data_IF_444401783855
#
_entry.id   IF_444401783855
#
_cell.length_a   1.000
_cell.length_b   1.000
_cell.length_c   1.000
_cell.angle_alpha   90.00
_cell.angle_beta   90.00
_cell.angle_gamma   90.00
#
_symmetry.space_group_name_H-M   'P 1'
#
loop_
_entity.id
_entity.type
_entity.pdbx_description
1 polymer ?
#
# COMPACT_ATOMS: atom_id res chain seq x y z
N UNK A 1 -9.72 24.49 32.58
CA UNK A 1 -9.98 23.58 31.73
C UNK A 1 -8.89 24.12 30.59
N UNK A 2 -7.55 23.05 31.62
CA UNK A 2 -6.22 23.52 30.68
C UNK A 2 -6.51 23.33 29.47
N UNK A 3 -6.26 24.08 28.81
CA UNK A 3 -5.66 24.64 27.01
C UNK A 3 -4.73 23.40 26.54
N UNK A 4 -4.93 21.94 26.41
CA UNK A 4 -3.90 21.27 25.78
C UNK A 4 -4.08 21.42 23.85
N UNK A 5 -2.16 21.66 23.86
CA UNK A 5 -2.08 22.11 22.06
C UNK A 5 -0.80 21.01 21.83
N UNK A 6 -1.43 20.50 20.66
CA UNK A 6 -0.18 19.70 20.15
C UNK A 6 1.20 20.19 19.36
N UNK A 7 2.54 20.01 19.53
CA UNK A 7 3.51 20.73 19.46
C UNK A 7 4.68 19.71 18.39
N UNK A 8 4.95 20.00 17.21
CA UNK A 8 5.96 19.09 16.28
C UNK A 8 6.96 18.76 17.16
N UNK A 9 7.48 17.45 17.06
CA UNK A 9 8.43 17.05 17.55
C UNK A 9 9.49 16.61 16.46
N UNK A 10 10.82 17.80 17.02
CA UNK A 10 11.69 17.39 15.42
C UNK A 10 12.60 16.29 15.78
N UNK A 11 12.52 16.44 14.47
CA UNK A 11 13.74 15.01 14.37
C UNK A 11 14.85 14.55 14.81
N UNK A 12 15.45 15.59 15.36
CA UNK A 12 16.51 16.24 16.48
C UNK A 12 16.31 15.80 17.70
N UNK A 13 15.16 15.75 18.09
CA UNK A 13 15.22 16.09 19.42
C UNK A 13 15.19 14.32 19.88
N UNK A 14 15.90 14.25 20.93
CA UNK A 14 16.24 12.38 21.16
C UNK A 14 15.63 12.63 22.47
N UNK A 15 15.37 13.74 22.98
CA UNK A 15 15.00 13.12 24.39
C UNK A 15 13.14 13.47 24.34
N UNK A 16 12.23 13.94 23.28
CA UNK A 16 11.09 13.59 23.17
C UNK A 16 10.72 12.23 22.14
N UNK A 17 11.66 12.24 21.42
CA UNK A 17 11.15 10.75 20.66
C UNK A 17 11.49 9.25 22.09
N UNK A 18 12.45 9.62 22.56
CA UNK A 18 12.59 8.95 23.95
C UNK A 18 10.90 8.83 24.47
N UNK A 19 10.62 9.94 24.77
CA UNK A 19 9.48 9.98 25.64
C UNK A 19 7.98 9.29 24.57
N UNK A 20 8.24 9.74 23.38
CA UNK A 20 7.34 9.08 22.17
C UNK A 20 7.43 7.20 22.27
N UNK A 21 8.53 7.05 22.43
CA UNK A 21 9.00 5.49 22.38
C UNK A 21 8.71 5.13 23.39
N UNK A 22 8.47 5.31 24.53
CA UNK A 22 8.32 5.12 25.97
C UNK A 22 6.61 5.55 26.02
N UNK A 23 5.65 6.12 25.76
CA UNK A 23 4.33 6.16 25.52
C UNK A 23 3.98 5.27 24.51
N UNK A 24 4.48 4.95 23.56
CA UNK A 24 3.73 4.12 22.30
C UNK A 24 3.60 2.53 23.33
N UNK A 25 5.42 2.09 23.53
CA UNK A 25 5.55 1.42 24.36
C UNK A 25 4.54 0.94 25.40
N UNK A 26 4.07 1.57 25.85
CA UNK A 26 2.96 1.56 26.94
C UNK A 26 1.73 1.35 26.34
N UNK A 27 1.68 1.74 25.82
CA UNK A 27 -0.04 1.79 25.14
C UNK A 27 0.17 0.58 23.96
N UNK A 28 1.35 -0.43 24.04
CA UNK A 28 1.58 -1.42 22.93
C UNK A 28 1.62 -1.35 21.43
N UNK A 29 2.03 -0.24 21.05
CA UNK A 29 2.15 0.54 19.89
C UNK A 29 3.77 0.69 19.64
N UNK A 30 4.23 -0.18 18.35
CA UNK A 30 5.57 -0.22 18.25
C UNK A 30 5.78 1.68 17.33
N UNK A 31 6.72 1.71 17.68
CA UNK A 31 7.05 3.08 16.27
C UNK A 31 7.24 2.56 14.85
N UNK A 32 6.50 3.15 14.18
CA UNK A 32 6.63 2.60 12.66
C UNK A 32 7.69 3.57 12.30
N UNK A 33 8.31 2.85 11.37
CA UNK A 33 10.11 3.43 10.84
C UNK A 33 10.04 4.49 9.71
N UNK A 34 8.94 4.65 8.94
CA UNK A 34 8.66 5.20 8.00
C UNK A 34 7.70 7.17 7.92
N UNK A 35 7.67 6.97 9.57
CA UNK A 35 6.90 8.52 10.24
C UNK A 35 7.85 9.70 9.24
N UNK A 36 7.04 10.35 8.78
CA UNK A 36 7.47 11.90 8.36
C UNK A 36 7.47 13.29 8.94
N UNK A 37 6.41 12.86 10.08
CA UNK A 37 6.30 13.95 10.70
C UNK A 37 5.48 13.22 11.77
N UNK A 38 5.64 13.79 13.52
CA UNK A 38 5.60 13.37 14.47
C UNK A 38 5.10 15.18 15.24
N UNK A 39 3.92 14.67 16.14
CA UNK A 39 3.68 15.82 17.31
C UNK A 39 3.00 15.19 18.78
N UNK A 40 3.55 16.10 19.62
CA UNK A 40 3.28 15.33 21.14
C UNK A 40 2.18 16.55 22.01
N UNK A 41 1.75 16.29 23.00
CA UNK A 41 0.75 16.72 24.07
C UNK A 41 1.61 16.90 25.36
N UNK A 42 1.92 17.49 26.08
CA UNK A 42 3.02 17.41 27.33
C UNK A 42 1.64 17.84 28.37
N UNK A 43 1.60 17.74 29.60
CA UNK A 43 1.67 17.79 30.95
C UNK A 43 2.29 18.93 31.48
N UNK A 44 1.92 19.68 32.52
CA UNK A 44 2.53 20.68 33.26
C UNK A 44 3.84 20.11 33.66
N UNK A 45 4.50 18.88 33.56
CA UNK A 45 5.64 18.42 34.49
C UNK A 45 6.57 18.36 32.85
N UNK A 46 5.81 18.19 31.74
CA UNK A 46 6.86 18.17 30.36
C UNK A 46 6.90 16.62 29.89
N UNK A 47 5.59 15.86 30.95
CA UNK A 47 5.67 14.67 30.39
C UNK A 47 4.81 14.26 28.79
N UNK A 48 5.12 13.43 28.56
CA UNK A 48 4.56 12.91 26.46
C UNK A 48 3.26 12.52 27.15
N UNK A 49 2.07 12.97 27.57
CA UNK A 49 0.64 12.12 27.37
C UNK A 49 0.16 12.01 26.65
N UNK A 50 0.27 12.14 25.45
CA UNK A 50 -0.70 12.17 23.71
C UNK A 50 0.27 12.25 23.16
N UNK A 51 0.79 11.49 21.36
CA UNK A 51 1.39 11.48 20.48
C UNK A 51 0.79 11.48 19.04
N UNK A 52 0.82 11.58 18.12
CA UNK A 52 0.87 11.07 16.78
C UNK A 52 1.59 11.03 15.73
N UNK A 53 1.64 10.92 14.53
CA UNK A 53 2.48 10.75 13.60
C UNK A 53 1.91 10.73 12.15
N UNK A 54 2.40 10.80 11.32
CA UNK A 54 2.10 11.19 10.27
C UNK A 54 3.30 10.20 8.68
N UNK A 55 2.50 9.16 7.61
CA UNK A 55 3.04 9.20 6.72
C UNK A 55 2.67 9.12 5.54
N UNK A 56 3.03 9.53 4.60
CA UNK A 56 2.18 10.06 3.45
C UNK A 56 0.68 10.51 3.66
N UNK A 57 -0.51 10.44 3.43
CA UNK A 57 -1.62 10.51 3.78
C UNK A 57 -2.40 10.04 4.88
N UNK A 58 -1.38 8.78 5.63
CA UNK A 58 -2.15 8.43 6.89
C UNK A 58 -1.51 8.89 8.40
N UNK A 59 -2.55 9.02 9.49
CA UNK A 59 -2.03 9.12 10.30
C UNK A 59 -1.45 7.56 11.14
N UNK A 60 -0.79 7.94 12.23
CA UNK A 60 0.21 6.93 12.60
C UNK A 60 0.14 7.06 13.84
N UNK A 61 0.56 5.70 14.39
CA UNK A 61 1.24 6.11 16.14
C UNK A 61 0.36 6.67 17.20
N UNK A 62 -0.69 6.85 16.64
CA UNK A 62 -1.92 7.15 17.79
C UNK A 62 -1.81 6.79 19.09
N UNK A 63 -1.32 7.77 20.11
CA UNK A 63 -1.18 7.31 21.63
C UNK A 63 -1.88 8.35 22.60
N UNK A 64 -2.69 7.96 23.45
CA UNK A 64 -2.96 9.25 24.79
C UNK A 64 -2.57 8.53 26.06
N UNK A 65 -1.85 8.45 26.97
CA UNK A 65 -1.45 7.95 28.07
C UNK A 65 -2.83 7.38 28.64
N UNK A 66 -2.74 6.01 29.56
CA UNK A 66 -4.20 5.46 30.17
C UNK A 66 -4.60 6.24 31.48
N UNK A 67 -3.56 7.67 31.67
CA UNK A 67 -4.18 8.30 33.12
C UNK A 67 -4.88 9.59 32.58
N UNK A 68 -4.49 9.56 30.92
CA UNK A 68 -5.45 11.19 30.83
C UNK A 68 -6.33 10.76 29.63
N UNK A 69 -7.29 9.45 29.65
CA UNK A 69 -7.87 8.90 28.85
C UNK A 69 -9.02 9.59 29.48
N UNK A 70 -10.09 10.17 28.45
CA UNK A 70 -11.19 11.13 28.51
C UNK A 70 -11.06 12.27 28.54
N UNK A 71 -9.75 13.25 28.66
CA UNK A 71 -9.82 14.57 28.79
C UNK A 71 -9.79 15.21 27.18
N UNK A 72 -10.03 14.54 25.93
CA UNK A 72 -10.15 14.77 24.76
C UNK A 72 -8.65 15.05 23.85
N UNK A 73 -7.75 14.90 24.53
CA UNK A 73 -6.92 14.84 23.61
C UNK A 73 -6.78 13.96 22.29
N UNK A 74 -7.00 12.99 22.06
CA UNK A 74 -6.44 12.37 20.82
C UNK A 74 -7.81 13.71 19.73
N UNK A 75 -8.31 14.12 20.03
CA UNK A 75 -8.95 15.25 19.03
C UNK A 75 -7.82 16.26 19.07
N UNK A 76 -7.30 16.47 19.96
CA UNK A 76 -6.46 17.68 19.44
C UNK A 76 -5.64 17.12 18.84
N UNK A 77 -4.52 16.12 19.16
CA UNK A 77 -3.53 15.36 18.27
C UNK A 77 -4.28 15.47 16.97
N UNK A 78 -5.19 14.86 16.57
CA UNK A 78 -6.13 14.48 15.62
C UNK A 78 -6.13 15.55 14.51
N UNK A 79 -6.78 16.43 15.07
CA UNK A 79 -6.99 17.93 14.75
C UNK A 79 -5.54 18.58 14.27
N UNK A 80 -4.39 18.46 14.71
CA UNK A 80 -3.10 18.86 14.74
C UNK A 80 -2.45 18.34 13.37
N UNK A 81 -2.89 17.07 13.62
CA UNK A 81 -2.24 16.23 12.08
C UNK A 81 -3.21 16.57 10.93
N UNK A 82 -4.07 16.49 11.20
CA UNK A 82 -5.06 16.82 9.62
C UNK A 82 -4.71 18.46 9.64
N UNK A 83 -4.77 19.07 10.46
CA UNK A 83 -4.16 20.71 9.83
C UNK A 83 -3.10 20.40 9.30
N UNK A 84 -2.04 19.32 9.57
CA UNK A 84 -0.22 19.78 9.09
C UNK A 84 -0.55 18.84 7.70
N UNK A 85 -1.24 18.30 7.43
CA UNK A 85 -1.97 17.19 6.15
C UNK A 85 -2.46 17.97 5.39
N UNK A 86 -2.91 19.62 5.85
CA UNK A 86 -4.08 20.15 5.03
C UNK A 86 -2.97 21.14 3.98
N UNK A 87 -1.87 21.61 5.48
CA UNK A 87 -1.15 22.56 4.67
C UNK A 87 -0.16 21.88 3.51
N UNK A 88 0.26 20.94 3.83
CA UNK A 88 0.65 19.81 2.51
C UNK A 88 0.24 19.67 1.40
N UNK A 89 -1.03 19.86 1.98
CA UNK A 89 -2.08 19.83 0.17
C UNK A 89 -3.04 18.71 0.20
N UNK A 90 -2.40 17.58 1.24
CA UNK A 90 -3.12 16.32 1.44
C UNK A 90 -4.56 16.62 2.47
N UNK A 91 -5.94 16.40 2.00
CA UNK A 91 -7.30 16.56 1.83
C UNK A 91 -7.76 15.14 2.10
N UNK A 92 -8.01 13.74 1.71
CA UNK A 92 -7.72 12.43 2.12
C UNK A 92 -6.69 12.06 2.40
N UNK A 93 -6.93 12.05 3.75
CA UNK A 93 -6.60 11.15 5.19
C UNK A 93 -6.80 9.54 5.54
N UNK A 94 -6.26 8.78 5.56
CA UNK A 94 -6.71 7.66 5.90
C UNK A 94 -5.87 7.04 7.42
N UNK A 95 -6.30 6.17 8.41
CA UNK A 95 -5.83 5.72 9.38
C UNK A 95 -6.38 4.09 9.59
N UNK A 96 -4.95 3.83 10.09
CA UNK A 96 -5.59 2.03 10.61
C UNK A 96 -5.92 2.07 12.28
N UNK A 97 -6.31 1.28 12.84
CA UNK A 97 -6.79 1.45 14.41
C UNK A 97 -6.89 0.05 14.43
N UNK A 98 -7.07 -0.37 15.76
CA UNK A 98 -6.98 -1.03 16.98
C UNK A 98 -8.90 -1.58 16.36
N UNK A 99 -9.39 -2.47 16.57
CA UNK A 99 -11.38 -2.74 16.35
C UNK A 99 -11.79 -1.60 17.45
N UNK A 100 -11.33 -1.88 19.02
CA UNK A 100 -12.20 -0.90 20.07
C UNK A 100 -12.06 0.48 19.88
N UNK A 101 -10.70 0.80 19.12
CA UNK A 101 -9.98 2.08 18.97
C UNK A 101 -10.59 2.88 18.13
N UNK A 102 -11.74 2.07 16.78
CA UNK A 102 -12.49 3.18 15.80
C UNK A 102 -13.35 3.75 16.37
N UNK A 103 -14.33 3.19 17.20
CA UNK A 103 -15.15 4.26 17.71
C UNK A 103 -14.61 5.98 18.73
N UNK A 104 -13.51 5.76 18.57
CA UNK A 104 -12.59 7.22 19.00
C UNK A 104 -12.47 8.18 17.53
N UNK A 105 -12.55 7.80 16.80
CA UNK A 105 -12.30 7.93 15.36
C UNK A 105 -13.74 9.15 14.63
N UNK A 106 -14.39 7.87 15.07
CA UNK A 106 -15.94 8.58 13.80
C UNK A 106 -16.28 9.85 14.28
N UNK A 107 -16.28 10.28 15.85
CA UNK A 107 -16.64 11.52 15.93
C UNK A 107 -15.84 12.76 15.32
N UNK A 108 -14.31 12.20 14.93
CA UNK A 108 -13.33 13.25 14.31
C UNK A 108 -12.99 12.99 12.82
N UNK A 109 -14.82 12.50 12.24
CA UNK A 109 -14.69 12.94 11.02
C UNK A 109 -14.16 11.56 10.04
N UNK A 110 -13.61 10.40 10.60
CA UNK A 110 -13.43 9.57 10.10
C UNK A 110 -13.98 8.36 9.82
N UNK A 111 -14.45 7.82 8.82
CA UNK A 111 -15.69 7.05 8.59
C UNK A 111 -14.68 5.28 8.12
N UNK A 112 -15.02 4.56 8.49
CA UNK A 112 -14.86 3.03 8.17
C UNK A 112 -14.95 2.15 6.73
N UNK A 113 -14.35 2.22 6.62
CA UNK A 113 -13.90 1.92 4.78
C UNK A 113 -13.97 0.39 5.40
N UNK A 114 -12.75 -0.53 5.35
CA UNK A 114 -13.09 -2.02 5.98
C UNK A 114 -12.37 -2.66 7.07
N UNK A 115 -12.66 -4.06 7.41
CA UNK A 115 -12.06 -4.07 8.59
C UNK A 115 -11.57 -5.57 8.23
N UNK A 116 -10.20 -6.23 9.19
CA UNK A 116 -10.05 -7.38 9.70
C UNK A 116 -10.56 -7.95 11.30
N UNK A 117 -11.61 -8.73 11.05
CA UNK A 117 -11.95 -9.34 12.14
C UNK A 117 -11.16 -9.52 13.46
N UNK A 118 -10.85 -8.78 14.96
CA UNK A 118 -10.48 -9.04 15.48
C UNK A 118 -8.86 -8.44 15.51
N UNK A 119 -8.15 -7.58 14.20
CA UNK A 119 -7.12 -7.60 14.24
C UNK A 119 -7.44 -6.11 14.19
N UNK A 120 -7.54 -5.48 12.76
CA UNK A 120 -7.69 -3.42 12.19
C UNK A 120 -9.35 -3.58 11.64
N UNK A 121 -9.03 -2.18 11.82
CA UNK A 121 -10.17 -1.14 11.20
C UNK A 121 -9.34 -0.44 10.38
N UNK A 122 -9.57 -0.36 8.88
CA UNK A 122 -9.02 0.95 7.86
C UNK A 122 -10.24 2.26 7.72
N UNK A 123 -9.73 3.19 7.79
CA UNK A 123 -10.34 4.40 8.03
C UNK A 123 -10.37 5.55 6.93
N UNK A 124 -11.12 6.21 6.50
CA UNK A 124 -10.68 7.44 5.89
C UNK A 124 -11.62 8.23 6.74
N UNK A 125 -11.06 10.14 6.28
CA UNK A 125 -11.67 11.26 6.80
C UNK A 125 -12.53 11.83 6.07
N UNK A 126 -13.08 10.92 4.16
CA UNK A 126 -14.31 10.98 3.58
C UNK A 126 -15.07 10.09 3.64
N UNK A 127 -15.91 10.54 3.93
CA UNK A 127 -18.01 10.16 3.93
C UNK A 127 -18.22 8.92 2.61
N UNK A 128 -17.73 9.49 1.94
CA UNK A 128 -18.16 9.05 0.44
C UNK A 128 -16.80 8.67 -0.52
N UNK A 129 -15.68 8.49 0.36
CA UNK A 129 -14.17 8.72 -0.52
C UNK A 129 -14.07 7.35 -1.50
N UNK A 130 -14.35 6.14 -0.27
CA UNK A 130 -14.40 4.80 -1.43
C UNK A 130 -15.53 4.70 -2.41
N UNK A 131 -16.84 5.25 -2.11
CA UNK A 131 -17.99 5.00 -3.22
C UNK A 131 -17.74 6.21 -4.29
N UNK A 132 -16.40 7.04 -4.22
CA UNK A 132 -16.43 8.00 -5.08
C UNK A 132 -15.21 7.33 -6.05
N UNK A 133 -14.39 6.37 -5.62
CA UNK A 133 -13.58 5.62 -6.17
C UNK A 133 -14.20 4.80 -6.74
N UNK A 134 -15.01 3.75 -6.32
CA UNK A 134 -15.82 2.74 -6.92
C UNK A 134 -16.57 3.48 -8.41
N UNK A 135 -17.16 4.48 -8.45
CA UNK A 135 -17.51 5.23 -9.44
C UNK A 135 -16.77 5.60 -10.53
N UNK A 136 -15.55 6.21 -10.22
CA UNK A 136 -14.31 6.38 -11.04
C UNK A 136 -14.07 5.48 -12.10
N UNK A 137 -14.24 4.37 -11.08
CA UNK A 137 -13.70 2.66 -11.99
C UNK A 137 -14.82 2.01 -13.27
N UNK A 138 -16.13 2.86 -12.77
CA UNK A 138 -17.34 2.63 -13.61
C UNK A 138 -16.85 2.13 -14.90
N UNK A 139 -16.15 3.45 -15.64
CA UNK A 139 -16.06 2.65 -17.33
C UNK A 139 -14.97 1.61 -17.52
N UNK A 140 -14.65 0.99 -16.43
CA UNK A 140 -14.24 -0.67 -16.53
C UNK A 140 -15.02 -1.28 -15.76
N UNK A 141 -16.28 -1.28 -15.92
CA UNK A 141 -17.45 -2.50 -15.58
C UNK A 141 -17.97 -3.13 -16.94
N UNK A 142 -18.18 -3.99 -17.24
CA UNK A 142 -18.47 -4.55 -18.14
C UNK A 142 -19.94 -5.48 -17.50
N UNK A 143 -21.45 -6.20 -18.47
CA UNK A 143 -22.29 -7.08 -18.56
C UNK A 143 -21.91 -8.50 -17.78
N UNK A 144 -20.70 -8.89 -18.81
CA UNK A 144 -20.11 -10.16 -18.13
C UNK A 144 -19.04 -9.65 -17.64
N UNK A 145 -18.85 -11.24 -17.08
CA UNK A 145 -17.68 -11.43 -16.29
C UNK A 145 -16.41 -11.17 -16.56
N UNK A 146 -15.34 -10.52 -15.44
CA UNK A 146 -14.13 -10.51 -16.47
C UNK A 146 -13.39 -10.72 -15.46
N UNK A 147 -11.75 -10.71 -15.55
CA UNK A 147 -10.62 -10.99 -14.44
C UNK A 147 -10.22 -9.55 -14.06
N UNK A 148 -9.32 -9.56 -13.10
CA UNK A 148 -8.66 -8.64 -12.48
C UNK A 148 -6.90 -9.00 -12.34
N UNK A 149 -5.91 -8.52 -12.72
CA UNK A 149 -4.34 -8.42 -12.05
C UNK A 149 -4.45 -7.24 -11.33
N UNK A 150 -3.75 -7.45 -10.23
CA UNK A 150 -3.08 -6.28 -9.46
C UNK A 150 -1.40 -6.39 -9.11
N UNK A 151 -0.37 -5.57 -9.81
CA UNK A 151 0.89 -5.59 -9.40
C UNK A 151 1.62 -3.94 -9.38
N UNK A 152 2.68 -4.23 -8.86
CA UNK A 152 3.55 -2.93 -8.87
C UNK A 152 4.21 -2.63 -9.48
N UNK A 153 4.87 -3.77 -11.07
CA UNK A 153 5.35 -3.74 -11.80
C UNK A 153 6.51 -2.73 -11.70
N UNK A 154 7.53 -3.23 -10.53
CA UNK A 154 8.76 -2.49 -10.21
C UNK A 154 10.19 -3.06 -10.71
N UNK A 155 9.95 -2.95 -12.13
CA UNK A 155 9.49 -2.41 -13.64
C UNK A 155 8.91 -3.64 -13.87
N UNK A 156 8.25 -3.30 -15.12
CA UNK A 156 7.12 -4.27 -15.67
C UNK A 156 8.42 -5.41 -16.10
N UNK A 157 8.56 -7.13 -15.95
CA UNK A 157 9.07 -7.92 -16.56
C UNK A 157 8.23 -8.59 -17.47
N UNK A 158 8.92 -9.51 -18.04
CA UNK A 158 8.13 -10.81 -18.95
C UNK A 158 7.67 -11.48 -18.08
N UNK A 159 7.74 -11.85 -16.79
CA UNK A 159 6.64 -12.30 -15.85
C UNK A 159 5.80 -11.69 -15.52
N UNK A 160 5.28 -10.16 -15.47
CA UNK A 160 4.38 -9.53 -15.04
C UNK A 160 3.38 -9.62 -16.59
N UNK A 161 4.52 -9.85 -17.99
CA UNK A 161 3.33 -9.72 -19.12
C UNK A 161 3.22 -10.86 -19.78
N UNK A 162 3.53 -12.35 -19.11
CA UNK A 162 3.01 -13.57 -19.14
C UNK A 162 1.63 -13.70 -18.36
N UNK A 163 1.59 -12.74 -17.22
CA UNK A 163 0.12 -13.30 -16.44
C UNK A 163 -0.68 -11.83 -17.00
N UNK A 164 0.08 -11.10 -17.86
CA UNK A 164 -1.12 -10.19 -18.79
C UNK A 164 -1.79 -11.17 -19.89
N UNK A 165 -0.98 -11.84 -20.11
CA UNK A 165 -0.94 -12.43 -21.63
C UNK A 165 -1.80 -13.50 -21.52
N UNK A 166 -1.84 -14.36 -20.39
CA UNK A 166 -2.43 -15.43 -19.67
C UNK A 166 -3.81 -15.01 -19.67
N UNK A 167 -4.50 -14.14 -18.54
CA UNK A 167 -5.59 -13.27 -18.87
C UNK A 167 -6.21 -12.62 -19.16
N UNK A 168 -5.19 -12.28 -20.58
CA UNK A 168 -5.98 -11.58 -22.09
C UNK A 168 -6.77 -12.84 -22.81
N UNK A 169 -5.85 -14.13 -23.00
CA UNK A 169 -6.32 -15.25 -23.46
C UNK A 169 -7.30 -15.54 -23.37
N UNK A 170 -7.75 -15.80 -21.26
CA UNK A 170 -8.46 -16.47 -21.20
C UNK A 170 -10.08 -16.10 -20.73
N UNK A 171 -9.79 -14.47 -20.89
CA UNK A 171 -11.25 -13.56 -20.53
C UNK A 171 -11.46 -12.67 -21.56
N UNK A 172 -12.90 -12.36 -21.54
CA UNK A 172 -13.52 -11.49 -22.54
C UNK A 172 -12.71 -9.82 -22.02
N UNK A 173 -12.92 -9.80 -20.80
CA UNK A 173 -12.16 -8.26 -20.32
C UNK A 173 -11.57 -8.63 -19.16
N UNK A 174 -10.69 -7.73 -19.43
CA UNK A 174 -9.29 -7.67 -18.22
C UNK A 174 -9.28 -6.55 -17.88
N UNK A 175 -9.20 -6.24 -16.04
CA UNK A 175 -9.00 -4.76 -15.76
C UNK A 175 -7.26 -5.02 -14.67
N UNK A 176 -6.38 -4.39 -15.25
CA UNK A 176 -5.00 -4.82 -14.46
C UNK A 176 -4.71 -3.30 -13.49
N UNK A 177 -4.69 -3.18 -12.82
CA UNK A 177 -4.50 -2.63 -11.45
C UNK A 177 -2.51 -1.92 -11.40
N UNK A 178 -2.13 -1.28 -12.04
CA UNK A 178 -1.10 -0.97 -11.04
C UNK A 178 -1.38 -0.09 -10.07
N UNK A 179 -0.56 -0.43 -9.29
CA UNK A 179 -0.46 0.06 -7.48
C UNK A 179 0.12 1.47 -7.55
N UNK A 180 -0.56 2.58 -6.91
CA UNK A 180 -0.60 4.31 -7.33
C UNK A 180 0.71 4.33 -6.27
N UNK A 181 1.29 3.31 -5.07
CA UNK A 181 1.94 3.91 -4.34
C UNK A 181 3.42 4.36 -5.19
N UNK A 182 3.96 5.30 -4.57
CA UNK A 182 4.99 6.04 -4.86
C UNK A 182 6.57 5.13 -4.36
N UNK A 183 6.24 4.72 -3.26
CA UNK A 183 7.64 3.87 -2.59
C UNK A 183 8.61 3.41 -3.56
N UNK A 184 8.04 2.31 -4.92
CA UNK A 184 8.94 1.45 -5.25
C UNK A 184 10.02 2.76 -6.40
N UNK A 185 11.46 2.05 -6.45
CA UNK A 185 12.35 2.18 -7.04
C UNK A 185 12.04 3.21 -8.22
N UNK A 186 11.00 3.10 -8.97
CA UNK A 186 10.27 3.47 -10.26
C UNK A 186 9.15 3.98 -10.19
N UNK A 187 9.55 5.17 -10.31
CA UNK A 187 8.28 6.27 -9.99
C UNK A 187 6.78 5.28 -10.29
N UNK A 188 5.55 5.81 -9.97
CA UNK A 188 4.43 5.12 -10.18
C UNK A 188 4.00 5.69 -11.88
N UNK A 189 4.36 6.94 -11.77
CA UNK A 189 4.32 7.40 -13.36
C UNK A 189 4.90 6.35 -14.67
N UNK A 190 5.48 5.86 -14.36
CA UNK A 190 6.74 5.73 -15.37
C UNK A 190 6.11 3.77 -15.21
N UNK A 191 5.73 3.19 -14.53
CA UNK A 191 5.42 2.40 -14.06
C UNK A 191 4.23 2.19 -14.54
N UNK A 192 3.15 2.70 -14.71
CA UNK A 192 1.50 2.49 -15.39
C UNK A 192 1.98 2.83 -16.94
N UNK A 193 2.88 4.13 -17.47
CA UNK A 193 3.63 3.93 -18.83
C UNK A 193 4.13 2.86 -19.16
N UNK A 194 5.10 1.62 -18.72
CA UNK A 194 5.54 0.84 -19.05
C UNK A 194 4.56 -0.35 -19.07
N UNK A 195 3.56 -0.49 -18.20
CA UNK A 195 2.44 -1.38 -18.24
C UNK A 195 1.49 -1.18 -19.71
N UNK A 196 0.84 0.09 -18.93
CA UNK A 196 0.24 0.71 -20.60
C UNK A 196 0.86 0.23 -21.84
N UNK A 197 1.89 0.74 -22.09
CA UNK A 197 2.98 0.31 -23.64
C UNK A 197 2.94 -0.97 -24.08
N UNK A 198 3.38 -2.01 -23.03
CA UNK A 198 3.37 -3.40 -22.74
C UNK A 198 2.01 -3.97 -23.32
N UNK A 199 0.85 -3.64 -22.51
CA UNK A 199 -0.36 -4.11 -22.82
C UNK A 199 -1.84 -3.74 -24.18
N UNK A 200 -1.04 -2.61 -24.66
CA UNK A 200 -1.38 -2.02 -25.82
C UNK A 200 -1.94 -2.83 -26.73
N UNK A 201 -1.24 -3.85 -27.42
CA UNK A 201 -1.69 -4.98 -28.06
C UNK A 201 -2.68 -6.04 -27.41
N UNK A 202 -3.57 -5.65 -26.25
CA UNK A 202 -4.52 -6.82 -25.97
C UNK A 202 -5.31 -5.33 -26.09
N UNK A 203 -6.48 -5.51 -26.99
CA UNK A 203 -8.16 -5.13 -27.32
C UNK A 203 -8.61 -5.02 -25.94
N UNK A 204 -8.75 -6.11 -25.11
CA UNK A 204 -9.36 -6.70 -24.03
C UNK A 204 -8.84 -6.62 -22.31
N UNK A 205 -8.06 -5.64 -22.61
CA UNK A 205 -6.77 -4.85 -21.39
C UNK A 205 -7.13 -3.80 -20.85
N UNK A 206 -7.51 -3.20 -20.00
CA UNK A 206 -7.95 -1.77 -19.35
C UNK A 206 -6.77 -1.82 -18.21
N UNK A 207 -5.67 -1.01 -18.24
CA UNK A 207 -4.88 -0.56 -17.23
C UNK A 207 -5.23 0.74 -16.58
N UNK A 208 -5.22 0.21 -15.29
CA UNK A 208 -5.71 1.49 -14.23
C UNK A 208 -4.88 1.74 -13.02
N UNK A 209 -4.98 3.27 -12.35
CA UNK A 209 -4.74 3.08 -11.39
C UNK A 209 -5.43 2.23 -9.86
N UNK A 210 -4.45 2.12 -9.21
CA UNK A 210 -5.62 1.29 -8.06
C UNK A 210 -5.77 2.28 -6.94
N UNK A 211 -5.51 3.62 -7.53
CA UNK A 211 -5.83 4.39 -5.74
C UNK A 211 -5.38 4.16 -4.72
N UNK A 212 -6.00 4.59 -3.89
CA UNK A 212 -5.20 4.68 -2.63
C UNK A 212 -6.30 3.12 -1.56
N UNK A 213 -6.59 2.23 -2.53
CA UNK A 213 -7.74 1.62 -1.69
C UNK A 213 -7.25 0.09 -2.21
N UNK A 214 -5.98 0.37 -3.14
CA UNK A 214 -5.41 -1.08 -2.90
C UNK A 214 -3.62 -0.93 -2.10
N UNK A 215 -3.27 -1.24 -1.07
CA UNK A 215 -2.56 -1.15 -0.58
C UNK A 215 -1.15 -2.23 -0.06
N UNK A 216 -0.64 -1.33 -0.34
CA UNK A 216 0.82 -2.25 -0.46
C UNK A 216 1.21 -2.47 0.40
N UNK A 217 2.00 -3.65 0.79
CA UNK A 217 3.08 -3.97 1.80
C UNK A 217 4.00 -3.31 2.83
N UNK A 218 4.27 -2.39 1.30
CA UNK A 218 5.83 -1.06 1.83
C UNK A 218 5.17 0.07 2.73
N UNK A 219 3.77 -0.04 2.87
CA UNK A 219 2.81 1.39 3.60
C UNK A 219 1.74 0.87 4.08
N UNK A 220 1.79 -0.93 4.47
CA UNK A 220 0.61 -1.53 5.66
C UNK A 220 1.67 -0.76 6.62
N UNK A 221 0.49 -0.42 7.97
CA UNK A 221 0.98 -0.13 9.14
C UNK A 221 1.00 -1.48 9.69
N UNK A 222 2.87 -1.64 10.51
CA UNK A 222 2.86 -3.38 11.34
C UNK A 222 2.93 -2.55 12.93
N UNK A 223 2.80 -1.53 13.43
CA UNK A 223 3.38 -0.92 14.33
C UNK A 223 2.13 -1.36 15.61
N UNK A 224 0.73 -2.08 15.37
CA UNK A 224 0.02 -2.42 16.69
C UNK A 224 0.02 -4.22 16.13
N UNK A 225 0.91 -5.09 15.20
CA UNK A 225 0.90 -5.92 15.10
C UNK A 225 2.21 -6.86 15.37
N UNK A 226 2.58 -7.28 16.47
CA UNK A 226 3.89 -8.12 16.64
C UNK A 226 4.63 -9.19 16.27
N UNK A 227 3.58 -9.68 15.62
CA UNK A 227 4.27 -11.25 14.71
C UNK A 227 4.35 -10.61 13.03
N UNK A 228 5.31 -11.13 12.48
CA UNK A 228 5.37 -10.57 10.88
C UNK A 228 4.68 -11.44 9.94
N UNK A 229 3.81 -12.50 10.48
CA UNK A 229 3.42 -13.64 9.47
C UNK A 229 1.85 -12.93 9.65
N UNK A 230 1.24 -12.33 11.25
CA UNK A 230 0.30 -11.77 11.23
C UNK A 230 0.29 -10.31 10.95
N UNK A 231 0.92 -9.71 10.65
CA UNK A 231 1.29 -8.43 10.15
C UNK A 231 0.73 -8.69 7.94
N UNK A 232 1.58 -9.76 7.43
CA UNK A 232 1.49 -10.18 6.23
C UNK A 232 -0.17 -10.53 6.03
N UNK A 233 -0.54 -11.67 7.14
CA UNK A 233 -1.81 -12.15 6.55
C UNK A 233 -3.07 -11.00 7.03
N UNK A 234 -2.36 -10.30 7.89
CA UNK A 234 -3.51 -9.38 8.23
C UNK A 234 -3.86 -7.92 6.70
N UNK A 235 -2.48 -7.67 6.10
CA UNK A 235 -2.70 -6.95 5.11
C UNK A 235 -3.42 -7.31 4.06
N UNK A 236 -2.87 -9.06 3.64
CA UNK A 236 -3.54 -9.41 2.28
C UNK A 236 -4.74 -9.41 2.63
N UNK A 237 -5.90 -10.13 3.70
CA UNK A 237 -6.77 -9.83 4.51
C UNK A 237 -7.65 -8.50 4.18
N UNK A 238 -6.58 -7.93 4.38
CA UNK A 238 -7.83 -6.07 4.05
C UNK A 238 -7.68 -5.99 2.46
N UNK A 239 -6.68 -6.35 1.88
CA UNK A 239 -6.39 -6.16 0.17
C UNK A 239 -7.67 -7.02 -0.07
N UNK A 240 -7.53 -8.13 -0.10
CA UNK A 240 -9.00 -9.23 -0.29
C UNK A 240 -9.67 -8.44 0.15
N UNK A 241 -10.32 -8.44 1.09
CA UNK A 241 -11.20 -7.41 1.62
C UNK A 241 -12.04 -6.26 0.66
N UNK A 242 -11.32 -5.04 0.42
CA UNK A 242 -11.38 -4.31 -0.12
C UNK A 242 -11.45 -4.83 -1.71
N UNK A 243 -10.75 -5.69 -2.00
CA UNK A 243 -10.99 -5.71 -3.49
C UNK A 243 -12.00 -6.55 -3.83
N UNK A 244 -12.90 -7.18 -3.20
CA UNK A 244 -13.97 -8.17 -3.20
C UNK A 244 -14.79 -7.27 -3.70
N UNK A 245 -14.88 -5.64 -2.61
CA UNK A 245 -16.09 -4.73 -2.99
C UNK A 245 -15.68 -4.10 -4.34
N UNK A 246 -14.55 -3.69 -5.32
CA UNK A 246 -13.85 -3.48 -6.32
C UNK A 246 -14.78 -4.46 -7.47
N UNK A 247 -14.33 -6.02 -7.01
CA UNK A 247 -14.92 -6.70 -8.04
C UNK A 247 -16.33 -6.59 -8.49
N UNK A 248 -16.94 -6.80 -7.17
CA UNK A 248 -18.35 -6.54 -7.35
C UNK A 248 -18.57 -5.12 -7.90
N UNK A 249 -18.28 -4.23 -8.14
CA UNK A 249 -18.43 -2.64 -8.59
C UNK A 249 -18.11 -2.83 -10.46
N UNK A 250 -17.41 -3.74 -10.65
CA UNK A 250 -16.66 -3.99 -11.63
C UNK A 250 -17.52 -5.27 -12.59
N UNK A 251 -17.77 -6.13 -11.77
CA UNK A 251 -18.40 -7.38 -12.58
C UNK A 251 -17.16 -8.62 -12.57
N UNK A 252 -16.01 -8.36 -11.96
CA UNK A 252 -15.00 -9.25 -11.67
C UNK A 252 -15.23 -10.82 -11.35
N UNK A 253 -14.84 -11.87 -11.54
CA UNK A 253 -15.11 -12.86 -10.87
C UNK A 253 -14.21 -13.87 -11.06
N UNK A 254 -13.12 -13.14 -11.40
CA UNK A 254 -11.22 -13.88 -11.44
C UNK A 254 -9.95 -12.79 -10.99
N UNK A 255 -9.25 -13.51 -10.56
CA UNK A 255 -8.36 -12.60 -10.31
C UNK A 255 -7.05 -13.71 -9.99
N UNK A 256 -5.71 -12.96 -11.00
CA UNK A 256 -4.92 -13.63 -11.88
C UNK A 256 -3.47 -13.37 -10.57
N UNK A 257 -2.64 -14.31 -10.12
CA UNK A 257 -1.63 -13.88 -9.37
C UNK A 257 -0.28 -14.72 -9.60
N UNK A 258 0.97 -14.37 -9.57
CA UNK A 258 1.81 -15.24 -9.82
C UNK A 258 2.05 -16.35 -8.50
N UNK A 259 2.24 -17.56 -8.58
CA UNK A 259 3.26 -18.40 -7.93
C UNK A 259 4.25 -17.55 -7.41
N UNK A 260 4.68 -17.96 -6.24
CA UNK A 260 5.98 -17.56 -5.44
C UNK A 260 6.51 -18.27 -4.44
N UNK A 261 7.23 -19.15 -5.30
CA UNK A 261 7.77 -20.59 -4.32
C UNK A 261 8.53 -20.48 -3.27
N UNK A 262 9.37 -18.96 -3.39
CA UNK A 262 10.24 -18.78 -2.71
C UNK A 262 10.49 -17.69 -1.60
N UNK A 263 9.37 -17.19 -1.74
CA UNK A 263 9.09 -16.10 -1.26
C UNK A 263 7.59 -16.40 -0.07
N UNK A 264 8.14 -16.34 1.36
CA UNK A 264 7.37 -16.65 2.76
C UNK A 264 6.44 -15.71 2.81
N UNK A 265 7.10 -14.34 2.46
CA UNK A 265 5.87 -13.72 2.43
C UNK A 265 4.87 -13.45 1.38
N UNK A 266 5.17 -14.13 0.12
CA UNK A 266 4.24 -13.93 -0.99
C UNK A 266 3.35 -14.95 -0.86
N UNK A 267 3.87 -16.28 -0.09
CA UNK A 267 2.87 -17.36 0.46
C UNK A 267 2.04 -17.30 1.08
N UNK A 268 1.96 -16.69 1.83
CA UNK A 268 0.94 -16.20 2.82
C UNK A 268 -0.21 -15.17 2.41
N UNK A 269 0.54 -14.33 1.56
CA UNK A 269 -0.12 -13.76 0.71
C UNK A 269 -1.48 -13.97 0.19
N UNK A 270 -1.01 -15.16 -0.45
CA UNK A 270 -1.60 -15.68 -1.71
C UNK A 270 -2.53 -16.81 -0.74
N UNK A 271 -2.38 -17.42 -0.20
CA UNK A 271 -3.26 -18.31 1.22
C UNK A 271 -4.34 -17.07 1.38
N UNK A 272 -3.74 -15.74 1.89
CA UNK A 272 -4.95 -15.10 2.71
C UNK A 272 -5.85 -14.60 1.47
N UNK A 273 -5.49 -14.82 0.27
CA UNK A 273 -6.58 -14.52 -0.78
C UNK A 273 -7.00 -15.84 -1.33
N UNK A 274 -6.54 -16.76 -1.18
CA UNK A 274 -7.48 -18.21 -1.40
C UNK A 274 -8.78 -18.41 -0.28
N UNK A 275 -8.28 -17.89 0.80
CA UNK A 275 -9.72 -18.00 1.79
C UNK A 275 -10.69 -17.19 1.78
N UNK A 276 -10.04 -15.50 1.17
CA UNK A 276 -11.11 -14.43 1.34
C UNK A 276 -11.95 -14.44 -0.17
N UNK A 277 -11.37 -14.53 -1.17
CA UNK A 277 -11.89 -14.57 -2.38
C UNK A 277 -13.15 -15.19 -3.17
N UNK A 278 -12.86 -16.68 -2.29
CA UNK A 278 -13.91 -17.72 -2.87
C UNK A 278 -15.26 -17.59 -2.26
N UNK A 279 -14.83 -17.16 -1.56
CA UNK A 279 -15.85 -16.38 -0.08
C UNK A 279 -17.29 -15.66 -1.06
N UNK A 280 -16.21 -14.89 -1.51
CA UNK A 280 -17.19 -14.11 -2.32
C UNK A 280 -17.18 -13.60 -3.95
N UNK A 281 -17.44 -15.43 -4.02
CA UNK A 281 -17.59 -15.70 -5.76
C UNK A 281 -16.80 -15.71 -6.75
N UNK A 282 -15.14 -15.12 -6.12
CA UNK A 282 -13.89 -14.71 -7.12
C UNK A 282 -13.03 -15.69 -6.85
N UNK A 283 -12.87 -16.16 -8.27
CA UNK A 283 -11.83 -17.63 -8.56
C UNK A 283 -10.59 -16.75 -8.34
N UNK A 284 -9.83 -17.33 -6.95
CA UNK A 284 -8.12 -17.51 -7.20
C UNK A 284 -7.49 -17.54 -8.70
N UNK A 285 -6.87 -17.64 -9.84
CA UNK A 285 -5.83 -18.31 -10.84
C UNK A 285 -4.64 -18.01 -10.59
N UNK A 286 -3.83 -18.89 -9.19
CA UNK A 286 -2.43 -18.97 -9.41
C UNK A 286 -1.78 -19.58 -10.68
N UNK A 287 -0.98 -18.41 -11.19
CA UNK A 287 0.11 -18.86 -12.31
C UNK A 287 1.59 -19.43 -12.29
N UNK A 288 1.53 -20.23 -12.91
CA UNK A 288 3.36 -20.39 -12.63
C UNK A 288 4.81 -19.77 -12.91
N UNK A 289 5.52 -19.12 -12.15
CA UNK A 289 6.13 -17.87 -12.80
C UNK A 289 6.79 -18.63 -14.06
N UNK A 290 6.91 -17.34 -14.83
CA UNK A 290 8.02 -17.49 -15.87
C UNK A 290 9.00 -17.44 -15.69
N UNK A 291 9.95 -18.08 -16.28
CA UNK A 291 11.28 -18.86 -16.38
C UNK A 291 12.01 -18.32 -17.76
N UNK A 292 13.36 -17.37 -17.47
CA UNK A 292 14.33 -17.56 -18.48
C UNK A 292 15.27 -18.18 -18.25
N UNK A 293 16.01 -18.76 -19.27
CA UNK A 293 17.24 -19.45 -19.00
C UNK A 293 17.48 -20.70 -17.66
N UNK A 294 16.09 -21.20 -17.06
CA UNK A 294 15.68 -21.42 -16.25
C UNK A 294 15.55 -21.35 -14.88
N UNK A 295 15.99 -19.79 -14.83
CA UNK A 295 15.18 -19.02 -13.87
C UNK A 295 14.40 -18.41 -14.18
N UNK A 296 13.45 -18.14 -12.39
CA UNK A 296 12.41 -17.27 -12.38
C UNK A 296 12.77 -16.27 -12.58
N UNK A 297 11.65 -15.46 -13.09
CA UNK A 297 11.89 -13.71 -13.89
C UNK A 297 11.35 -13.14 -12.52
N UNK A 298 12.36 -11.96 -11.85
CA UNK A 298 11.69 -11.27 -11.41
C UNK A 298 12.40 -9.69 -11.30
N UNK A 299 11.10 -9.27 -10.67
CA UNK A 299 11.48 -7.24 -10.62
C UNK A 299 12.96 -6.93 -9.64
N UNK A 300 13.05 -7.65 -8.73
CA UNK A 300 13.89 -7.30 -7.87
C UNK A 300 15.49 -7.72 -8.51
N UNK A 301 15.46 -8.83 -9.50
CA UNK A 301 16.43 -9.38 -10.12
C UNK A 301 16.69 -8.46 -11.14
N UNK A 302 15.96 -7.69 -11.65
CA UNK A 302 15.96 -6.41 -12.44
C UNK A 302 16.71 -5.43 -12.17
N UNK A 303 16.42 -5.31 -11.15
CA UNK A 303 16.79 -3.82 -10.23
C UNK A 303 18.21 -4.03 -9.87
N UNK A 304 18.57 -5.73 -9.51
CA UNK A 304 19.75 -5.79 -8.85
C UNK A 304 20.89 -5.53 -10.46
N UNK A 305 20.56 -5.89 -11.36
CA UNK A 305 21.23 -5.82 -12.80
C UNK A 305 21.13 -4.76 -13.03
N UNK A 306 20.21 -3.87 -13.04
CA UNK A 306 20.19 -2.25 -13.02
C UNK A 306 21.27 -1.66 -11.82
N UNK A 307 21.25 -2.04 -11.07
CA UNK A 307 22.42 -1.46 -9.78
C UNK A 307 23.58 -1.30 -9.86
N UNK A 308 23.96 -2.66 -10.42
CA UNK A 308 25.04 -2.97 -10.76
C UNK A 308 25.77 -2.77 -12.14
N UNK A 309 25.24 -1.94 -12.88
CA UNK A 309 25.29 -1.19 -13.90
C UNK A 309 25.26 -1.93 -14.99
N UNK A 310 24.81 -3.32 -14.92
CA UNK A 310 24.97 -4.41 -16.09
C UNK A 310 22.92 -4.30 -16.62
N UNK A 311 22.75 -3.16 -17.31
CA UNK A 311 21.52 -2.64 -18.11
C UNK A 311 21.41 -3.62 -19.25
N UNK A 312 22.44 -3.41 -19.95
CA UNK A 312 22.09 -4.94 -21.19
C UNK A 312 21.41 -6.26 -20.63
N UNK A 313 22.13 -6.82 -19.91
CA UNK A 313 21.93 -8.18 -18.70
C UNK A 313 19.33 -7.57 -19.06
N UNK A 314 19.64 -6.76 -18.77
CA UNK A 314 17.76 -7.11 -18.46
C UNK A 314 17.49 -7.14 -19.52
N UNK A 315 17.48 -7.39 -21.03
CA UNK A 315 17.47 -7.42 -22.03
C UNK A 315 16.00 -8.91 -22.07
N UNK A 316 16.67 -9.92 -21.70
CA UNK A 316 16.10 -10.80 -21.83
C UNK A 316 14.74 -11.31 -20.66
N UNK A 317 14.82 -10.53 -19.77
CA UNK A 317 13.78 -10.78 -18.56
C UNK A 317 12.93 -9.53 -18.46
N UNK A 318 12.91 -8.40 -19.63
CA UNK A 318 11.84 -7.39 -19.32
C UNK A 318 11.50 -7.29 -21.14
N UNK A 319 9.95 -7.03 -21.15
CA UNK A 319 9.57 -6.25 -22.68
C UNK A 319 10.22 -5.69 -22.78
N UNK A 320 10.45 -5.24 -24.66
CA UNK A 320 11.06 -4.49 -25.50
C UNK A 320 10.80 -2.86 -25.17
N UNK A 321 9.39 -2.52 -24.64
CA UNK A 321 8.65 -1.01 -24.36
C UNK A 321 9.79 -0.97 -22.57
N UNK A 322 9.91 -1.99 -21.82
CA UNK A 322 10.26 -1.64 -20.59
C UNK A 322 11.50 -1.12 -20.51
N UNK A 323 12.31 -2.31 -21.58
CA UNK A 323 13.87 -2.02 -22.00
C UNK A 323 14.00 -0.65 -22.98
N UNK A 324 13.28 0.09 -23.62
CA UNK A 324 12.95 1.41 -24.17
C UNK A 324 13.19 2.42 -23.34
N UNK A 325 12.05 2.22 -22.79
CA UNK A 325 12.30 3.17 -21.66
C UNK A 325 13.11 3.39 -20.62
N UNK A 326 14.23 2.32 -20.01
CA UNK A 326 14.78 2.13 -18.91
C UNK A 326 16.29 2.81 -19.75
N UNK A 327 16.52 2.87 -20.77
CA UNK A 327 17.74 3.03 -21.58
C UNK A 327 17.39 4.46 -22.57
N UNK A 328 16.38 4.88 -21.98
CA UNK A 328 15.86 6.50 -22.92
C UNK A 328 16.22 7.36 -21.66
N UNK A 329 16.15 8.61 -22.30
CA UNK A 329 16.64 9.89 -21.31
C UNK A 329 15.10 10.36 -19.99
N UNK A 330 14.11 9.28 -20.40
CA UNK A 330 12.83 9.47 -19.64
C UNK A 330 13.41 8.90 -18.45
N UNK A 331 13.79 7.10 -18.92
CA UNK A 331 14.07 6.20 -17.52
C UNK A 331 15.45 6.73 -16.73
N UNK A 332 15.83 7.20 -17.59
CA UNK A 332 17.51 8.06 -16.10
C UNK A 332 16.93 8.22 -14.96
N UNK A 333 16.03 8.91 -14.82
CA UNK A 333 15.55 9.20 -13.02
C UNK A 333 15.82 7.39 -12.51
N UNK A 334 14.70 6.95 -13.21
CA UNK A 334 14.48 5.42 -12.24
C UNK A 334 15.96 4.50 -12.16
N UNK A 335 16.75 4.60 -13.20
CA UNK A 335 17.95 3.85 -13.46
C UNK A 335 18.54 4.66 -12.57
N UNK A 336 19.01 6.09 -12.32
CA UNK A 336 19.85 6.44 -10.91
C UNK A 336 19.08 6.02 -9.26
N UNK A 337 17.50 6.30 -9.47
CA UNK A 337 17.48 5.39 -8.22
C UNK A 337 17.67 4.31 -7.56
N UNK A 338 17.48 3.46 -8.46
CA UNK A 338 17.93 2.27 -8.41
C UNK A 338 19.40 2.02 -7.95
N UNK A 339 19.92 2.63 -9.01
CA UNK A 339 21.73 3.19 -8.89
C UNK A 339 22.32 3.63 -7.61
N UNK A 340 21.09 4.23 -7.05
CA UNK A 340 21.57 5.26 -5.63
C UNK A 340 20.98 4.39 -4.40
N UNK A 341 20.18 3.30 -4.64
CA UNK A 341 19.52 2.55 -3.55
C UNK A 341 20.51 1.73 -2.37
N UNK A 342 20.76 1.61 -1.40
CA UNK A 342 21.34 0.38 -0.81
C UNK A 342 20.44 -0.79 -0.33
N UNK A 343 19.00 -0.87 -0.58
CA UNK A 343 18.37 -1.75 -0.51
C UNK A 343 17.49 -2.18 -2.34
N UNK A 344 17.75 -2.66 -3.15
CA UNK A 344 17.16 -3.28 -4.39
C UNK A 344 16.29 -4.06 -4.31
N UNK A 345 16.42 -5.11 -3.54
CA UNK A 345 15.69 -6.70 -3.50
C UNK A 345 14.24 -6.15 -2.36
N UNK A 346 13.89 -5.17 -1.90
CA UNK A 346 12.58 -5.56 -1.02
C UNK A 346 11.92 -3.77 -1.25
N UNK A 347 12.21 -3.79 -2.33
CA UNK A 347 10.92 -2.48 -2.94
C UNK A 347 10.35 -2.21 -3.93
#
# INVERSE_FOLDING_TARGET
>A
MDEYFAVPISPTNKRARAQMDALLEREGIERDRNLTYSAAIYDDDGQMIATGSLFENTLRCLAVDGAHRGEGLMAVIVAHLVQAQLERGNTHLFLYTKIDSAKFFAPLGFTEIARVDGRLVFMENRRDGFARYLKSLAPYAGERPGAALVMNANPFTLGHAALAERAARENERVVLFVLSEDRSLVPYKDRLAMVKAACAKYDNVSVVSSGSYMISSATFPSYFLKDADIVTRTHAELDATLFTRIAAALNLTRRYVGEEPFSHTTSLYNEALAEVLPKAGIELAVIPRAQAQGEAISASHVRQLIHDGQIEAIRPLVPETTYAYLTSDAGQNAVKRIQASDDVIHH
#
